data_IF_130957920383
#
_entry.id   IF_130957920383
#
_cell.length_a   1.000
_cell.length_b   1.000
_cell.length_c   1.000
_cell.angle_alpha   90.00
_cell.angle_beta   90.00
_cell.angle_gamma   90.00
#
_symmetry.space_group_name_H-M   'P 1'
#
loop_
_entity.id
_entity.type
_entity.pdbx_description
1 polymer ?
#
# COMPACT_ATOMS: atom_id res chain seq x y z
N UNK A 1 29.27 10.91 3.07
CA UNK A 1 27.77 11.07 3.24
C UNK A 1 26.90 10.62 2.04
N UNK A 2 26.32 10.22 1.52
CA UNK A 2 25.64 9.59 0.69
C UNK A 2 24.07 10.13 1.13
N UNK A 3 23.96 11.33 0.09
CA UNK A 3 22.55 12.10 0.25
C UNK A 3 21.64 11.10 -0.33
N UNK A 4 21.03 10.10 1.20
CA UNK A 4 19.74 9.62 0.36
C UNK A 4 19.32 10.38 -0.35
N UNK A 5 18.57 10.13 -2.15
CA UNK A 5 17.46 10.97 -2.72
C UNK A 5 16.36 11.25 -2.18
N UNK A 6 16.22 12.52 -1.63
CA UNK A 6 15.07 12.59 -0.48
C UNK A 6 14.05 12.98 -1.29
N UNK A 7 13.07 11.38 -1.42
CA UNK A 7 12.15 11.28 -1.48
C UNK A 7 11.13 12.39 -1.54
N UNK A 8 10.29 12.65 -2.81
CA UNK A 8 9.99 14.28 -2.44
C UNK A 8 8.67 13.47 -1.57
N UNK A 9 8.52 14.95 -0.92
CA UNK A 9 6.63 14.76 -0.51
C UNK A 9 5.22 14.27 -1.09
N UNK A 10 5.61 14.61 -2.60
CA UNK A 10 4.60 14.16 -3.54
C UNK A 10 4.63 12.99 -3.82
N UNK A 11 5.90 12.30 -3.95
CA UNK A 11 5.95 10.48 -4.44
C UNK A 11 5.89 9.98 -3.01
N UNK A 12 5.94 10.60 -1.86
CA UNK A 12 5.09 10.08 -0.91
C UNK A 12 3.56 10.08 -0.83
N UNK A 13 3.31 11.05 -1.36
CA UNK A 13 1.76 11.07 -1.44
C UNK A 13 1.00 9.73 -2.16
N UNK A 14 1.73 9.94 -3.86
CA UNK A 14 1.27 8.91 -4.08
C UNK A 14 1.49 7.32 -3.62
N UNK A 15 3.04 7.35 -3.48
CA UNK A 15 3.25 5.98 -2.59
C UNK A 15 2.17 5.38 -1.57
N UNK A 16 1.34 6.56 -0.32
CA UNK A 16 0.72 6.35 0.38
C UNK A 16 -0.80 5.91 -0.05
N UNK A 17 -1.64 6.61 -1.20
CA UNK A 17 -2.57 6.21 -1.99
C UNK A 17 -2.89 5.28 -2.70
N UNK A 18 -1.71 5.02 -3.18
CA UNK A 18 -1.57 3.87 -4.00
C UNK A 18 -1.46 2.59 -3.46
N UNK A 19 -0.74 2.53 -2.11
CA UNK A 19 -0.50 1.45 -1.26
C UNK A 19 -1.98 0.95 -0.17
N UNK A 20 -2.80 2.33 -0.18
CA UNK A 20 -4.13 2.07 0.66
C UNK A 20 -4.86 1.88 -0.01
N UNK A 21 -5.13 2.20 -1.11
CA UNK A 21 -6.14 1.83 -1.87
C UNK A 21 -5.92 0.32 -2.62
N UNK A 22 -4.80 -0.36 -2.68
CA UNK A 22 -5.06 -1.38 -2.98
C UNK A 22 -5.35 -2.28 -1.67
N UNK A 23 -5.04 -2.03 -0.58
CA UNK A 23 -5.43 -2.94 0.47
C UNK A 23 -6.65 -2.83 1.03
N UNK A 24 -7.26 -1.40 1.29
CA UNK A 24 -8.74 -1.10 1.24
C UNK A 24 -9.50 -0.90 0.81
N UNK A 25 -8.98 -1.06 -0.64
CA UNK A 25 -10.20 -0.26 -1.61
C UNK A 25 -11.20 1.09 -1.48
N UNK A 26 -10.34 2.06 -1.28
CA UNK A 26 -10.43 3.36 -0.56
C UNK A 26 -9.79 4.50 -0.43
N UNK A 27 -10.07 5.41 -1.22
CA UNK A 27 -8.74 6.39 -0.92
C UNK A 27 -8.71 7.41 -0.25
N UNK A 28 -7.17 7.39 0.43
CA UNK A 28 -6.98 8.10 1.62
C UNK A 28 -6.84 9.59 1.73
N UNK A 29 -7.23 10.06 2.24
CA UNK A 29 -7.10 11.89 2.60
C UNK A 29 -5.68 12.46 2.76
N UNK A 30 -4.94 12.44 2.12
CA UNK A 30 -3.50 12.61 2.75
C UNK A 30 -2.82 14.31 1.73
N UNK A 31 -2.32 15.12 2.60
CA UNK A 31 -1.48 16.45 2.46
C UNK A 31 -0.66 16.23 3.00
N UNK A 32 0.59 16.64 2.03
CA UNK A 32 2.00 17.85 2.78
C UNK A 32 1.32 18.74 3.56
N UNK A 33 2.04 19.25 4.66
CA UNK A 33 2.33 20.44 5.27
C UNK A 33 3.56 20.70 5.68
N UNK A 34 4.98 20.73 5.11
CA UNK A 34 5.84 20.94 5.12
C UNK A 34 6.61 20.57 6.56
N UNK A 35 7.96 20.19 6.80
CA UNK A 35 8.63 20.05 7.64
C UNK A 35 8.80 18.50 8.14
N UNK A 36 8.53 17.41 6.79
CA UNK A 36 8.16 16.34 7.36
C UNK A 36 7.08 15.23 7.77
N UNK A 37 5.52 16.75 8.17
CA UNK A 37 4.60 16.65 8.23
C UNK A 37 3.49 16.10 7.36
N UNK A 38 2.47 15.67 7.73
CA UNK A 38 1.50 15.18 7.03
C UNK A 38 0.28 15.14 7.74
N UNK A 39 -0.87 15.44 6.77
CA UNK A 39 -2.38 15.48 7.53
C UNK A 39 -2.71 13.84 6.95
N UNK A 40 -3.58 12.84 7.80
CA UNK A 40 -4.16 11.81 6.93
C UNK A 40 -5.04 11.85 7.68
N UNK A 41 -6.29 11.64 6.76
CA UNK A 41 -7.41 11.17 7.17
C UNK A 41 -8.00 12.84 8.46
N UNK A 42 -7.21 13.81 8.70
CA UNK A 42 -7.52 15.22 9.86
C UNK A 42 -6.29 15.01 10.91
N UNK A 43 -5.64 13.83 10.49
CA UNK A 43 -4.78 13.68 11.97
C UNK A 43 -2.86 13.80 11.16
N UNK A 44 -2.18 14.63 11.82
CA UNK A 44 -1.13 15.26 11.91
C UNK A 44 -0.03 13.75 12.43
N UNK A 45 0.45 13.23 10.90
CA UNK A 45 1.53 11.94 10.67
C UNK A 45 3.11 12.31 10.32
N UNK A 46 3.89 12.29 10.71
CA UNK A 46 5.09 12.38 10.77
C UNK A 46 5.83 11.64 9.29
N UNK A 47 6.55 12.12 8.67
CA UNK A 47 7.29 11.36 7.37
C UNK A 47 7.58 9.66 7.48
N UNK A 48 7.94 9.57 8.93
CA UNK A 48 8.62 8.37 9.16
C UNK A 48 7.68 7.69 9.76
N UNK A 49 6.49 7.91 10.24
CA UNK A 49 5.64 6.68 10.51
C UNK A 49 4.80 6.55 8.68
N UNK A 50 4.35 7.87 8.36
CA UNK A 50 4.35 7.38 6.67
C UNK A 50 4.92 6.44 6.24
N UNK A 51 6.07 6.46 5.92
CA UNK A 51 6.80 5.43 5.08
C UNK A 51 6.54 4.45 5.82
N UNK A 52 6.68 3.90 7.29
CA UNK A 52 6.75 2.71 8.10
C UNK A 52 5.12 2.05 7.40
N UNK A 53 4.33 3.29 7.27
CA UNK A 53 2.65 2.55 6.78
C UNK A 53 2.84 1.85 5.93
N UNK A 54 3.12 2.81 4.43
CA UNK A 54 3.60 2.16 3.10
C UNK A 54 3.75 1.02 2.80
N UNK A 55 5.36 0.72 3.89
CA UNK A 55 5.95 -0.67 3.78
C UNK A 55 4.61 -1.35 4.34
N UNK A 56 4.53 -1.22 5.41
CA UNK A 56 2.83 -2.22 6.33
C UNK A 56 2.14 -2.63 4.93
N UNK A 57 1.53 -1.40 4.44
CA UNK A 57 0.32 -1.63 3.23
C UNK A 57 0.86 -2.29 2.21
N UNK A 58 2.09 -2.11 1.96
CA UNK A 58 2.77 -3.28 0.61
C UNK A 58 3.30 -4.82 1.63
N UNK A 59 3.29 -4.95 1.97
CA UNK A 59 3.78 -5.99 3.05
C UNK A 59 2.22 -6.96 2.91
N UNK A 60 0.88 -6.56 3.57
CA UNK A 60 -0.24 -6.93 3.16
C UNK A 60 -0.98 -6.92 1.76
N UNK A 61 -0.78 -6.18 1.03
CA UNK A 61 -0.96 -6.33 -0.16
C UNK A 61 0.07 -7.56 -0.86
N UNK A 62 0.73 -7.87 -0.69
CA UNK A 62 1.66 -8.68 -1.00
C UNK A 62 1.03 -10.33 -0.67
N UNK A 63 0.08 -10.23 0.58
CA UNK A 63 -0.07 -11.88 1.15
C UNK A 63 -1.28 -11.74 0.84
N UNK A 64 -2.26 -10.83 0.24
CA UNK A 64 -3.32 -10.80 -0.47
C UNK A 64 -3.09 -11.06 -1.69
N UNK A 65 -2.55 -10.54 -2.25
CA UNK A 65 -2.08 -11.25 -3.54
C UNK A 65 -1.79 -13.22 -3.95
N UNK A 66 -0.84 -13.30 -2.80
CA UNK A 66 -0.41 -14.53 -2.46
C UNK A 66 -1.67 -15.73 -2.49
N UNK A 67 -3.09 -15.20 -1.61
CA UNK A 67 -3.65 -15.86 -1.21
C UNK A 67 -4.77 -16.12 -1.95
N UNK A 68 -4.80 -14.90 -2.89
CA UNK A 68 -6.31 -14.71 -4.01
C UNK A 68 -5.68 -15.59 -5.11
N UNK A 69 -4.10 -15.95 -5.17
CA UNK A 69 -3.83 -16.82 -6.56
C UNK A 69 -3.89 -17.90 -5.93
N UNK A 70 -3.94 -18.23 -4.78
CA UNK A 70 -3.88 -20.10 -4.69
C UNK A 70 -5.21 -20.66 -4.52
N UNK A 71 -6.04 -19.60 -4.26
CA UNK A 71 -7.60 -19.58 -4.37
C UNK A 71 -7.98 -19.83 -6.04
N UNK A 72 -7.54 -18.59 -6.63
CA UNK A 72 -7.50 -19.44 -8.28
C UNK A 72 -7.27 -20.54 -8.92
N UNK A 73 -6.07 -21.29 -8.55
CA UNK A 73 -5.32 -22.41 -9.05
C UNK A 73 -5.88 -23.75 -8.06
N UNK A 74 -6.43 -23.46 -7.14
CA UNK A 74 -6.97 -24.42 -6.32
C UNK A 74 -8.42 -24.70 -6.96
N UNK A 75 -9.74 -23.32 -7.40
CA UNK A 75 -10.42 -23.45 -8.70
C UNK A 75 -10.04 -23.96 -9.28
N UNK A 76 -9.74 -23.78 -10.61
CA UNK A 76 -8.86 -24.25 -11.57
C UNK A 76 -8.67 -26.03 -11.64
N UNK A 77 -7.91 -26.12 -10.58
CA UNK A 77 -7.75 -27.53 -10.35
C UNK A 77 -8.92 -28.50 -9.88
N UNK A 78 -10.08 -27.78 -9.13
CA UNK A 78 -11.65 -28.43 -8.96
C UNK A 78 -12.20 -28.40 -10.15
N UNK A 79 -12.28 -27.28 -11.04
CA UNK A 79 -12.99 -26.91 -12.70
C UNK A 79 -12.44 -28.20 -13.32
N UNK A 80 -11.26 -28.45 -13.38
CA UNK A 80 -10.30 -29.63 -14.53
C UNK A 80 -10.47 -31.27 -14.07
N UNK A 81 -10.67 -31.39 -12.71
CA UNK A 81 -11.36 -32.67 -11.93
C UNK A 81 -12.91 -32.74 -12.34
N UNK A 82 -13.58 -32.07 -11.91
CA UNK A 82 -14.88 -32.31 -12.37
C UNK A 82 -15.12 -32.22 -13.95
N UNK A 83 -14.31 -31.88 -14.57
CA UNK A 83 -14.49 -32.29 -16.40
C UNK A 83 -15.42 -30.95 -16.93
N UNK A 84 -14.99 -29.69 -16.38
CA UNK A 84 -15.44 -28.14 -16.12
C UNK A 84 -14.31 -27.53 -16.83
#
# INVERSE_FOLDING_TARGET
>A
MLTEPAISPREIVESFKFAYAKVNNCDPIIVYRGNHWYIINGEAVHRTMVMREIARLRGVAQRQTLHNTDRSILTRLINKLRGL
#
